data_IF_571902046997
#
_entry.id   IF_571902046997
#
_cell.length_a   1.000
_cell.length_b   1.000
_cell.length_c   1.000
_cell.angle_alpha   90.00
_cell.angle_beta   90.00
_cell.angle_gamma   90.00
#
_symmetry.space_group_name_H-M   'P 1'
#
loop_
_entity.id
_entity.type
_entity.pdbx_description
1 polymer ?
#
# COMPACT_ATOMS: atom_id res chain seq x y z
N UNK A 1 10.38 -4.89 -36.92
CA UNK A 1 10.72 -3.88 -36.50
C UNK A 1 8.74 -3.30 -36.19
N UNK A 2 8.45 -2.87 -38.12
CA UNK A 2 7.65 -2.14 -37.76
C UNK A 2 6.01 -2.70 -37.28
N UNK A 3 6.01 -3.75 -37.30
CA UNK A 3 4.78 -4.57 -36.94
C UNK A 3 4.60 -4.60 -35.61
N UNK A 4 5.16 -4.82 -35.26
CA UNK A 4 5.54 -4.93 -33.34
C UNK A 4 5.26 -3.26 -32.90
N UNK A 5 6.15 -2.18 -33.46
CA UNK A 5 6.05 -1.08 -33.12
C UNK A 5 4.48 -0.67 -33.92
N UNK A 6 3.87 -1.12 -34.66
CA UNK A 6 1.98 -0.82 -34.40
C UNK A 6 1.21 -1.36 -33.62
N UNK A 7 1.78 -2.37 -32.95
CA UNK A 7 0.83 -3.27 -31.75
C UNK A 7 1.30 -2.61 -30.86
N UNK A 8 2.59 -1.71 -30.56
CA UNK A 8 2.86 -0.93 -29.52
C UNK A 8 2.06 0.35 -29.05
N UNK A 9 2.10 1.09 -30.51
CA UNK A 9 1.35 2.59 -30.15
C UNK A 9 0.33 2.91 -29.97
N UNK A 10 -0.60 1.77 -29.98
CA UNK A 10 -2.43 1.63 -29.12
C UNK A 10 -2.26 1.32 -27.90
N UNK A 11 -1.29 0.74 -27.11
CA UNK A 11 -1.19 0.64 -25.83
C UNK A 11 -0.52 1.14 -25.39
N UNK A 12 0.41 2.19 -25.47
CA UNK A 12 1.06 3.35 -25.02
C UNK A 12 0.07 4.53 -24.93
N UNK A 13 -0.68 4.87 -26.00
CA UNK A 13 -2.47 5.69 -25.66
C UNK A 13 -3.09 4.95 -24.97
N UNK A 14 -3.38 3.77 -25.24
CA UNK A 14 -4.39 3.24 -24.14
C UNK A 14 -3.78 3.09 -22.55
N UNK A 15 -2.54 3.14 -22.13
CA UNK A 15 -2.25 3.11 -21.49
C UNK A 15 -2.06 4.72 -20.46
N UNK A 16 -1.38 5.99 -21.47
CA UNK A 16 -1.45 7.06 -21.16
C UNK A 16 -3.02 8.21 -20.96
N UNK A 17 -4.42 7.34 -21.88
CA UNK A 17 -5.72 7.62 -21.52
C UNK A 17 -5.78 6.91 -19.92
N UNK A 18 -5.54 6.02 -19.29
CA UNK A 18 -5.79 5.28 -18.42
C UNK A 18 -5.03 6.07 -17.32
N UNK A 19 -3.86 6.46 -17.05
CA UNK A 19 -3.15 7.62 -16.15
C UNK A 19 -4.33 9.25 -16.18
N UNK A 20 -4.28 9.37 -17.28
CA UNK A 20 -5.20 10.83 -17.19
C UNK A 20 -6.60 10.56 -16.57
N UNK A 21 -7.43 9.52 -16.65
CA UNK A 21 -8.65 9.01 -16.34
C UNK A 21 -8.39 8.83 -14.85
N UNK A 22 -7.73 8.17 -14.20
CA UNK A 22 -6.72 8.01 -12.84
C UNK A 22 -6.68 9.33 -12.18
N UNK A 23 -6.07 9.95 -12.98
CA UNK A 23 -5.99 11.79 -12.17
C UNK A 23 -6.97 12.45 -12.26
N UNK A 24 -8.04 12.32 -13.51
CA UNK A 24 -9.50 13.15 -12.91
C UNK A 24 -10.20 12.40 -12.02
N UNK A 25 -9.88 11.23 -12.10
CA UNK A 25 -10.80 10.42 -10.72
C UNK A 25 -10.22 11.12 -9.24
N UNK A 26 -9.01 11.22 -9.42
CA UNK A 26 -8.17 11.81 -7.92
C UNK A 26 -8.29 13.04 -7.96
N UNK A 27 -9.01 13.79 -8.44
CA UNK A 27 -8.71 15.03 -8.32
C UNK A 27 -10.75 15.84 -8.26
N UNK A 28 -11.46 14.89 -8.20
CA UNK A 28 -12.65 15.06 -7.69
C UNK A 28 -13.01 15.68 -6.18
N UNK A 29 -13.71 16.30 -5.92
CA UNK A 29 -14.22 16.86 -4.58
C UNK A 29 -15.46 16.35 -4.73
N UNK A 30 -16.08 15.64 -3.60
CA UNK A 30 -15.21 14.44 -3.03
C UNK A 30 -14.44 13.27 -3.81
N UNK A 31 -13.34 12.97 -3.39
CA UNK A 31 -13.01 12.03 -4.25
C UNK A 31 -13.87 10.92 -3.60
N UNK A 32 -14.14 10.29 -5.56
CA UNK A 32 -15.01 8.67 -4.83
C UNK A 32 -13.61 7.71 -5.11
N UNK A 33 -13.67 7.04 -4.07
CA UNK A 33 -12.36 6.02 -3.92
C UNK A 33 -12.66 4.80 -4.69
N UNK A 34 -13.98 4.53 -4.96
CA UNK A 34 -14.08 3.42 -5.96
C UNK A 34 -13.81 3.63 -7.59
N UNK A 35 -14.18 4.43 -7.72
CA UNK A 35 -13.77 5.46 -9.26
C UNK A 35 -11.83 5.22 -9.41
N UNK A 36 -11.66 6.06 -8.14
CA UNK A 36 -10.23 5.71 -8.49
C UNK A 36 -9.53 4.50 -8.33
N UNK A 37 -10.34 3.27 -7.19
CA UNK A 37 -9.62 1.81 -7.26
C UNK A 37 -9.84 1.38 -8.65
N UNK A 38 -10.76 1.37 -9.11
CA UNK A 38 -11.57 0.89 -10.51
C UNK A 38 -10.51 1.27 -11.82
N UNK A 39 -10.62 2.99 -12.13
CA UNK A 39 -9.32 3.40 -12.88
C UNK A 39 -8.13 2.57 -12.47
N UNK A 40 -7.64 2.60 -11.10
CA UNK A 40 -6.14 1.57 -11.04
C UNK A 40 -5.84 0.58 -11.38
N UNK A 41 -7.34 -0.43 -11.06
CA UNK A 41 -7.20 -1.32 -11.95
C UNK A 41 -6.83 -1.96 -13.48
N UNK A 42 -7.64 -1.00 -13.73
CA UNK A 42 -7.63 -0.70 -15.13
C UNK A 42 -6.16 -0.53 -15.99
N UNK A 43 -5.48 0.39 -14.89
CA UNK A 43 -3.81 1.42 -15.40
C UNK A 43 -3.29 0.04 -15.15
N UNK A 44 -3.17 -0.77 -14.04
CA UNK A 44 -2.49 -2.27 -13.89
C UNK A 44 -2.91 -2.96 -15.28
N UNK A 45 -3.86 -3.53 -15.46
CA UNK A 45 -4.09 -4.25 -16.84
C UNK A 45 -3.24 -3.98 -18.07
N UNK A 46 -3.75 -2.50 -18.29
CA UNK A 46 -2.87 -2.15 -19.71
C UNK A 46 -1.69 -1.97 -19.69
N UNK A 47 -1.15 -1.88 -18.27
CA UNK A 47 0.43 -1.21 -17.58
C UNK A 47 1.22 -2.89 -18.47
N UNK A 48 0.62 -4.40 -18.10
CA UNK A 48 1.34 -4.93 -17.96
C UNK A 48 1.18 -6.04 -19.65
N UNK A 49 0.15 -5.51 -20.35
CA UNK A 49 0.03 -5.52 -21.82
C UNK A 49 0.93 -4.56 -22.20
N UNK A 50 1.50 -3.15 -22.14
CA UNK A 50 2.26 -2.44 -22.42
C UNK A 50 3.87 -2.98 -22.68
N UNK A 51 3.94 -3.79 -21.09
CA UNK A 51 5.30 -3.95 -20.85
C UNK A 51 6.11 -5.25 -21.50
N UNK A 52 4.95 -6.17 -22.06
CA UNK A 52 5.18 -7.73 -22.54
C UNK A 52 5.46 -7.27 -24.15
N UNK A 53 4.79 -6.25 -24.61
CA UNK A 53 4.66 -5.89 -26.06
C UNK A 53 6.26 -5.30 -26.34
N UNK A 54 6.67 -4.32 -24.78
CA UNK A 54 7.91 -3.16 -25.10
C UNK A 54 9.13 -3.99 -24.80
N UNK A 55 8.90 -5.27 -24.37
CA UNK A 55 9.83 -6.34 -24.15
C UNK A 55 10.10 -7.20 -25.00
N UNK A 56 9.18 -7.25 -25.93
CA UNK A 56 8.96 -7.89 -27.72
C UNK A 56 9.84 -6.74 -28.48
N UNK A 57 9.53 -5.78 -28.16
CA UNK A 57 9.68 -4.89 -28.98
C UNK A 57 11.80 -4.51 -28.95
N UNK A 58 12.39 -4.80 -27.94
CA UNK A 58 13.79 -4.95 -27.14
C UNK A 58 14.06 -6.12 -27.49
N UNK A 59 13.61 -6.74 -27.41
CA UNK A 59 14.21 -8.22 -28.06
C UNK A 59 14.26 -8.55 -29.74
N UNK A 60 13.39 -8.10 -30.27
CA UNK A 60 13.47 -7.85 -31.93
C UNK A 60 14.49 -6.92 -32.21
N UNK A 61 14.73 -5.90 -31.71
CA UNK A 61 15.65 -4.56 -31.98
C UNK A 61 17.16 -5.06 -31.92
N UNK A 62 16.80 -6.11 -30.95
CA UNK A 62 18.49 -6.91 -30.65
C UNK A 62 19.01 -8.22 -32.02
N UNK A 63 17.89 -8.78 -32.12
CA UNK A 63 17.74 -9.65 -33.20
C UNK A 63 18.36 -8.88 -34.55
N UNK A 64 17.66 -7.41 -34.45
CA UNK A 64 17.77 -6.53 -36.07
C UNK A 64 19.26 -6.12 -35.97
N UNK A 65 20.13 -6.03 -35.48
CA UNK A 65 21.03 -5.83 -35.01
C UNK A 65 21.07 -3.93 -35.05
N UNK A 66 20.06 -3.34 -34.58
CA UNK A 66 20.18 -2.11 -34.21
C UNK A 66 21.19 -1.34 -33.59
N UNK A 67 21.61 -0.32 -33.94
CA UNK A 67 22.35 0.78 -33.21
C UNK A 67 22.76 0.79 -31.26
N UNK A 68 23.16 0.67 -30.63
CA UNK A 68 23.69 1.19 -29.54
C UNK A 68 22.64 2.30 -28.98
N UNK A 69 23.03 2.90 -30.09
CA UNK A 69 22.18 4.67 -29.35
C UNK A 69 20.68 4.31 -29.95
N UNK A 70 20.24 3.66 -31.26
CA UNK A 70 18.76 3.17 -31.13
C UNK A 70 18.01 2.68 -30.30
N UNK A 71 18.54 1.77 -30.07
CA UNK A 71 18.37 0.66 -28.34
C UNK A 71 18.44 1.60 -27.09
N UNK A 72 19.20 2.25 -27.01
CA UNK A 72 19.20 3.04 -25.95
C UNK A 72 18.01 4.36 -25.65
N UNK A 73 17.96 4.93 -26.60
CA UNK A 73 16.48 5.59 -26.78
C UNK A 73 15.20 4.82 -26.37
N UNK A 74 14.66 3.96 -27.08
CA UNK A 74 13.66 3.23 -27.14
C UNK A 74 13.61 2.57 -25.64
N UNK A 75 15.18 2.16 -24.72
CA UNK A 75 14.92 1.81 -23.99
C UNK A 75 14.46 2.91 -23.17
N UNK A 76 15.15 4.12 -22.94
CA UNK A 76 14.71 5.07 -22.10
C UNK A 76 13.57 5.33 -21.82
N UNK A 77 12.51 5.55 -23.22
CA UNK A 77 11.39 5.57 -23.67
C UNK A 77 10.47 4.78 -22.59
N UNK A 78 10.70 3.59 -23.02
CA UNK A 78 9.87 2.41 -22.04
C UNK A 78 10.10 2.34 -20.32
N UNK A 79 11.14 2.63 -19.87
CA UNK A 79 11.21 3.47 -18.75
C UNK A 79 10.67 4.44 -17.97
N UNK A 80 10.29 5.40 -18.67
CA UNK A 80 9.47 6.69 -18.47
C UNK A 80 7.84 6.10 -18.74
N UNK A 81 7.40 4.84 -18.88
CA UNK A 81 5.81 4.74 -18.51
C UNK A 81 6.59 3.84 -17.03
N UNK A 82 6.99 3.01 -16.85
CA UNK A 82 6.96 2.10 -15.64
C UNK A 82 7.81 3.33 -14.31
N UNK A 83 8.04 4.54 -14.92
CA UNK A 83 8.20 5.58 -13.63
C UNK A 83 7.02 6.01 -13.52
N UNK A 84 6.34 6.01 -14.45
CA UNK A 84 4.82 6.90 -14.16
C UNK A 84 3.84 5.93 -13.91
N UNK A 85 4.14 4.23 -13.73
CA UNK A 85 3.10 3.49 -13.27
C UNK A 85 4.00 3.42 -11.71
N UNK A 86 5.10 3.19 -11.29
CA UNK A 86 5.43 3.56 -9.70
C UNK A 86 4.88 4.73 -9.25
N UNK A 87 5.02 5.99 -9.88
CA UNK A 87 4.40 7.12 -9.11
C UNK A 87 2.93 6.90 -8.67
N UNK A 88 1.99 6.42 -9.46
CA UNK A 88 0.87 6.39 -9.59
C UNK A 88 -0.10 5.27 -7.98
N UNK A 89 1.81 3.96 -8.16
CA UNK A 89 1.45 3.21 -7.03
C UNK A 89 1.44 4.16 -5.18
N UNK A 90 2.54 4.68 -5.79
CA UNK A 90 2.64 5.49 -4.35
C UNK A 90 2.07 6.62 -4.11
N UNK A 91 1.28 7.47 -4.96
CA UNK A 91 0.31 8.08 -4.49
C UNK A 91 -1.19 7.92 -4.17
N UNK A 92 -1.60 6.44 -4.50
CA UNK A 92 -2.89 5.79 -4.10
C UNK A 92 -2.96 5.18 -2.90
N UNK A 93 -1.36 4.91 -2.66
CA UNK A 93 -1.17 4.00 -1.34
C UNK A 93 -1.26 5.59 0.16
N UNK A 94 -1.07 6.74 -0.71
CA UNK A 94 -1.44 7.59 0.28
C UNK A 94 -2.55 8.38 0.63
N UNK A 95 -3.62 8.16 -0.56
CA UNK A 95 -4.63 8.84 -0.66
C UNK A 95 -5.72 7.48 0.18
N UNK A 96 -5.02 5.81 0.11
CA UNK A 96 -5.64 4.88 0.94
C UNK A 96 -5.70 5.26 2.46
N UNK A 97 -4.61 5.96 2.94
CA UNK A 97 -4.31 6.31 4.65
C UNK A 97 -4.98 7.05 4.45
N UNK A 98 -5.23 8.33 4.01
CA UNK A 98 -5.97 9.38 4.64
C UNK A 98 -7.45 9.34 4.69
N UNK A 99 -8.23 8.16 4.36
CA UNK A 99 -9.43 8.33 4.26
C UNK A 99 -10.06 7.46 5.53
N UNK A 100 -8.78 6.49 6.07
CA UNK A 100 -9.07 5.58 7.27
C UNK A 100 -9.56 6.61 8.63
N UNK A 101 -9.00 8.34 8.43
CA UNK A 101 -9.19 9.21 9.80
C UNK A 101 -10.80 9.85 9.72
N UNK A 102 -11.23 9.61 8.84
CA UNK A 102 -12.55 10.42 8.71
C UNK A 102 -13.75 10.42 9.46
N UNK A 103 -14.32 8.85 10.09
CA UNK A 103 -15.60 9.14 10.20
C UNK A 103 -15.56 7.66 11.63
N UNK A 104 -15.84 8.67 12.78
CA UNK A 104 -16.73 7.40 13.94
C UNK A 104 -17.52 8.56 14.98
N UNK A 105 -18.74 8.09 15.39
CA UNK A 105 -19.63 7.83 16.37
C UNK A 105 -19.95 6.93 16.95
N UNK A 106 -20.05 6.81 18.39
CA UNK A 106 -21.33 5.86 19.43
C UNK A 106 -21.20 4.53 19.61
N UNK A 107 -20.40 4.03 20.51
CA UNK A 107 -20.95 3.60 21.85
C UNK A 107 -19.79 2.26 22.56
N UNK A 108 -20.08 2.63 23.83
CA UNK A 108 -20.35 1.59 25.65
C UNK A 108 -18.59 0.99 25.00
N UNK A 109 -17.85 1.20 26.37
CA UNK A 109 -17.09 0.71 27.04
C UNK A 109 -16.51 -0.22 27.00
N UNK A 110 -15.90 -1.01 26.96
CA UNK A 110 -15.20 -2.53 28.20
C UNK A 110 -13.81 -1.94 28.38
N UNK A 111 -12.98 -1.92 29.19
CA UNK A 111 -11.89 -1.79 29.88
C UNK A 111 -11.20 -2.95 30.28
N UNK A 112 -10.27 -3.14 29.86
CA UNK A 112 -9.64 -4.39 30.44
C UNK A 112 -8.10 -3.99 30.47
N UNK A 113 -7.57 -4.21 31.55
CA UNK A 113 -6.09 -3.92 31.85
C UNK A 113 -4.92 -4.06 31.00
N UNK A 114 -3.96 -4.00 30.43
CA UNK A 114 -2.53 -4.75 29.92
C UNK A 114 -1.41 -5.58 30.56
N UNK A 115 -1.88 -6.53 30.34
CA UNK A 115 -0.67 -7.62 31.18
C UNK A 115 0.51 -7.53 29.74
N UNK A 116 1.45 -7.61 29.91
CA UNK A 116 2.59 -7.53 28.98
C UNK A 116 2.71 -9.02 28.50
N UNK A 117 2.35 -9.23 27.29
CA UNK A 117 2.50 -10.67 26.78
C UNK A 117 3.35 -10.83 26.34
N UNK A 118 4.62 -12.00 26.56
CA UNK A 118 5.38 -12.60 26.14
C UNK A 118 5.13 -13.53 24.79
N UNK A 119 5.61 -13.82 23.69
CA UNK A 119 5.75 -14.38 22.32
C UNK A 119 6.26 -15.63 22.44
N UNK A 120 5.85 -16.63 22.71
CA UNK A 120 6.68 -17.87 22.32
C UNK A 120 7.54 -17.73 21.59
N UNK A 121 8.30 -18.63 21.59
CA UNK A 121 9.98 -19.12 21.04
C UNK A 121 9.49 -19.78 19.56
N UNK A 122 10.20 -19.13 18.80
CA UNK A 122 9.82 -19.77 17.19
C UNK A 122 10.71 -21.03 17.52
N UNK A 123 10.16 -22.44 17.02
CA UNK A 123 11.49 -23.46 16.67
C UNK A 123 11.21 -23.92 15.53
N UNK A 124 12.15 -23.55 14.63
CA UNK A 124 11.79 -24.60 13.72
C UNK A 124 11.57 -26.42 13.31
N UNK A 125 11.11 -26.73 13.17
CA UNK A 125 11.28 -27.90 12.48
C UNK A 125 12.16 -28.79 12.03
N UNK A 126 13.06 -29.58 12.78
CA UNK A 126 14.80 -30.03 11.31
C UNK A 126 13.86 -30.74 10.60
N UNK A 127 14.21 -31.12 9.76
CA UNK A 127 13.83 -32.00 8.50
C UNK A 127 15.44 -33.40 8.41
N UNK A 128 15.02 -34.23 8.96
CA UNK A 128 16.15 -35.09 8.68
C UNK A 128 16.34 -35.53 7.45
N UNK A 129 16.10 -34.93 6.04
CA UNK A 129 15.95 -35.65 4.91
C UNK A 129 15.35 -36.95 4.54
N UNK A 130 14.78 -37.65 5.15
CA UNK A 130 14.09 -38.96 4.83
C UNK A 130 13.06 -38.71 3.83
N UNK A 131 12.78 -39.68 2.86
CA UNK A 131 11.44 -39.17 1.75
C UNK A 131 10.37 -39.21 2.67
N UNK A 132 9.59 -39.82 3.63
CA UNK A 132 8.72 -40.03 4.94
C UNK A 132 8.71 -38.28 5.20
N UNK A 133 9.97 -37.74 5.30
CA UNK A 133 9.29 -36.32 5.85
C UNK A 133 8.66 -35.56 4.58
N UNK A 134 9.64 -36.08 3.42
CA UNK A 134 8.91 -35.50 2.36
C UNK A 134 7.35 -35.13 1.72
N UNK A 135 7.06 -36.80 2.02
CA UNK A 135 5.40 -37.03 1.75
C UNK A 135 5.12 -36.12 2.68
N UNK A 136 5.15 -36.21 4.07
CA UNK A 136 4.55 -35.53 5.04
C UNK A 136 4.43 -34.21 4.53
N UNK A 137 5.41 -33.76 4.50
CA UNK A 137 5.64 -31.53 4.05
C UNK A 137 4.83 -31.92 2.95
N UNK A 138 5.09 -32.74 2.07
CA UNK A 138 3.87 -32.45 0.24
C UNK A 138 2.63 -32.53 0.83
N UNK A 139 2.20 -33.29 1.96
CA UNK A 139 0.55 -33.59 1.67
C UNK A 139 0.22 -32.79 2.92
N UNK A 140 1.07 -31.79 3.11
CA UNK A 140 0.59 -31.00 4.34
C UNK A 140 0.20 -29.29 3.63
N UNK A 141 0.98 -29.11 2.68
CA UNK A 141 0.60 -27.71 1.72
C UNK A 141 0.11 -28.69 0.29
N UNK A 142 -0.52 -29.45 0.34
CA UNK A 142 -1.08 -29.93 -1.33
C UNK A 142 -2.41 -29.38 -1.25
N UNK A 143 -3.22 -29.28 -0.43
CA UNK A 143 -4.37 -28.73 0.16
C UNK A 143 -4.38 -27.34 -0.45
N UNK A 144 -3.62 -26.41 0.28
CA UNK A 144 -3.20 -25.03 -0.45
C UNK A 144 -3.04 -25.02 -2.09
N UNK A 145 -2.11 -25.69 -2.20
CA UNK A 145 -1.53 -25.96 -3.35
C UNK A 145 -2.87 -26.02 -4.95
N UNK A 146 -3.87 -27.43 -4.44
CA UNK A 146 -4.84 -27.47 -5.14
C UNK A 146 -5.54 -26.53 -5.08
N UNK A 147 -5.78 -25.41 -4.06
CA UNK A 147 -7.12 -24.69 -4.00
C UNK A 147 -7.10 -22.96 -4.70
N UNK A 148 -8.06 -23.26 -5.70
CA UNK A 148 -8.13 -22.32 -6.99
C UNK A 148 -8.91 -21.01 -5.93
N UNK A 149 -8.77 -20.74 -4.86
CA UNK A 149 -9.48 -19.68 -4.10
C UNK A 149 -8.21 -18.62 -3.96
N UNK A 150 -7.01 -19.47 -3.34
CA UNK A 150 -5.74 -18.81 -3.29
C UNK A 150 -4.67 -18.48 -4.83
N UNK A 151 -4.67 -16.93 -4.25
CA UNK A 151 -4.57 -16.31 -5.30
C UNK A 151 -2.43 -16.87 -5.32
N UNK A 152 -1.92 -16.79 -6.83
CA UNK A 152 -0.22 -16.85 -6.87
C UNK A 152 -0.07 -14.95 -7.08
N UNK A 153 0.92 -14.43 -6.07
CA UNK A 153 1.89 -13.23 -6.56
C UNK A 153 2.96 -13.55 -8.01
N UNK A 154 3.27 -12.17 -8.65
CA UNK A 154 3.90 -12.43 -9.62
C UNK A 154 5.13 -12.89 -9.28
N UNK A 155 5.83 -13.38 -7.67
CA UNK A 155 6.62 -14.43 -7.57
C UNK A 155 6.64 -15.20 -7.07
N UNK A 156 5.24 -16.25 -7.73
CA UNK A 156 5.12 -17.55 -7.18
C UNK A 156 5.11 -17.91 -5.66
N UNK A 157 5.03 -16.84 -4.95
CA UNK A 157 4.18 -16.94 -3.43
C UNK A 157 2.53 -17.03 -3.27
N UNK A 158 1.78 -17.66 -2.93
CA UNK A 158 0.44 -18.24 -2.60
C UNK A 158 0.30 -16.63 -1.54
N UNK A 159 -1.10 -15.85 -1.86
CA UNK A 159 -1.24 -15.03 -1.41
C UNK A 159 -2.85 -15.12 -0.86
N UNK A 160 -3.24 -15.15 0.29
CA UNK A 160 -4.28 -15.61 0.69
C UNK A 160 -5.14 -14.21 1.07
N UNK A 161 -6.29 -13.86 1.04
CA UNK A 161 -6.62 -12.67 1.11
C UNK A 161 -6.94 -12.30 2.99
N UNK A 162 -6.23 -12.16 3.80
CA UNK A 162 -6.24 -12.02 5.24
C UNK A 162 -8.20 -12.15 5.61
N UNK A 163 -8.61 -13.01 6.36
CA UNK A 163 -9.95 -12.50 6.82
C UNK A 163 -9.71 -11.28 7.99
N UNK A 164 -9.63 -10.12 7.38
CA UNK A 164 -9.49 -9.08 8.07
C UNK A 164 -10.98 -8.73 9.00
N UNK A 165 -11.03 -8.75 9.81
CA UNK A 165 -12.43 -8.79 10.57
C UNK A 165 -12.51 -7.26 10.26
N UNK A 166 -13.64 -7.44 9.61
CA UNK A 166 -14.25 -6.19 8.91
C UNK A 166 -14.54 -4.89 10.28
N UNK A 167 -14.88 -5.64 11.13
CA UNK A 167 -14.76 -5.24 12.63
C UNK A 167 -13.29 -4.80 13.27
N UNK A 168 -12.86 -4.26 12.63
CA UNK A 168 -11.14 -3.67 13.29
C UNK A 168 -11.73 -2.39 13.82
N UNK A 169 -12.48 -2.43 14.90
CA UNK A 169 -12.33 -1.45 16.17
C UNK A 169 -10.95 -1.01 16.11
N UNK A 170 -10.75 0.00 15.35
CA UNK A 170 -9.59 1.56 15.30
C UNK A 170 -9.62 2.00 17.07
N UNK A 171 -8.50 1.74 17.26
CA UNK A 171 -8.24 2.14 18.57
C UNK A 171 -9.05 3.43 19.04
N UNK A 172 -9.93 4.03 19.67
CA UNK A 172 -10.63 4.76 19.88
C UNK A 172 -9.36 6.47 20.54
N UNK A 173 -10.11 7.51 19.30
CA UNK A 173 -8.83 8.75 19.62
C UNK A 173 -8.71 9.28 20.92
N UNK A 174 -7.93 9.02 22.09
CA UNK A 174 -7.53 10.13 23.22
C UNK A 174 -7.71 11.27 23.82
N UNK A 175 -8.45 12.05 22.49
CA UNK A 175 -8.04 13.73 22.30
C UNK A 175 -9.70 14.03 23.49
N UNK A 176 -10.77 13.46 23.48
CA UNK A 176 -11.91 13.99 24.65
C UNK A 176 -11.20 13.54 26.15
N UNK A 177 -10.77 12.69 26.08
CA UNK A 177 -9.64 11.98 27.47
C UNK A 177 -8.85 12.86 27.55
N UNK A 178 -7.98 13.41 26.54
CA UNK A 178 -6.88 14.62 26.88
C UNK A 178 -6.94 15.98 27.68
N UNK A 179 -8.32 16.22 26.76
CA UNK A 179 -9.28 17.93 26.58
C UNK A 179 -8.74 17.56 28.43
N UNK A 180 -10.33 16.64 28.96
CA UNK A 180 -10.46 16.60 30.07
C UNK A 180 -9.69 16.62 31.25
N UNK A 181 -8.66 15.97 30.87
CA UNK A 181 -7.35 15.76 32.06
C UNK A 181 -6.76 17.13 31.42
N UNK A 182 -6.85 18.10 30.20
CA UNK A 182 -6.02 19.46 30.51
C UNK A 182 -7.12 20.27 31.52
N UNK A 183 -7.95 20.43 31.55
CA UNK A 183 -9.47 21.13 31.95
C UNK A 183 -9.09 20.91 33.39
N UNK A 184 -8.95 19.18 34.19
CA UNK A 184 -8.43 18.94 35.55
C UNK A 184 -7.28 19.44 36.00
N UNK A 185 -6.29 20.09 35.11
CA UNK A 185 -5.08 20.28 35.29
C UNK A 185 -4.81 21.64 35.51
N UNK A 186 -5.58 22.38 34.63
CA UNK A 186 -5.84 23.72 34.79
C UNK A 186 -7.04 24.61 35.68
N UNK A 187 -7.76 23.80 36.46
CA UNK A 187 -8.34 23.84 37.75
C UNK A 187 -7.76 23.66 38.66
N UNK A 188 -6.73 22.91 38.71
CA UNK A 188 -6.05 22.42 39.91
C UNK A 188 -5.25 24.07 40.00
N UNK A 189 -3.94 23.52 39.10
CA UNK A 189 -2.98 24.81 38.73
C UNK A 189 -3.40 25.96 39.47
N UNK A 190 -4.88 26.66 38.80
CA UNK A 190 -5.26 28.24 38.96
C UNK A 190 -6.13 27.71 40.87
N UNK A 191 -6.36 26.97 40.96
CA UNK A 191 -6.61 26.76 42.79
C UNK A 191 -5.71 26.64 43.46
N UNK A 192 -4.09 26.44 42.87
CA UNK A 192 -2.94 26.68 43.96
C UNK A 192 -2.39 27.51 43.29
N UNK A 193 -3.12 28.83 42.53
CA UNK A 193 -2.23 29.83 41.98
C UNK A 193 -1.05 29.87 41.24
N UNK A 194 -0.80 28.61 40.72
CA UNK A 194 0.35 28.83 39.86
C UNK A 194 0.39 28.65 38.60
N UNK A 195 -1.04 28.66 37.95
CA UNK A 195 -1.42 28.72 36.39
C UNK A 195 -0.44 29.37 35.78
N UNK A 196 -0.39 30.75 36.35
CA UNK A 196 0.60 31.74 35.64
C UNK A 196 2.16 31.94 35.89
N UNK A 197 2.12 31.02 36.70
CA UNK A 197 3.81 31.24 36.81
C UNK A 197 4.49 29.84 36.01
N UNK A 198 3.25 28.84 35.41
CA UNK A 198 3.69 27.49 34.71
C UNK A 198 3.25 28.27 33.15
N UNK A 199 2.25 29.37 32.85
CA UNK A 199 2.25 29.97 31.66
C UNK A 199 3.50 30.44 30.86
N UNK A 200 4.40 31.15 31.75
CA UNK A 200 5.33 32.26 31.70
C UNK A 200 6.60 31.31 31.15
N UNK A 201 7.01 29.76 31.69
CA UNK A 201 7.31 29.06 31.64
C UNK A 201 7.20 28.70 30.07
N UNK A 202 6.19 28.38 29.53
CA UNK A 202 5.30 27.54 28.43
C UNK A 202 5.80 28.68 27.09
N UNK A 203 5.46 30.11 27.51
CA UNK A 203 5.73 30.95 26.52
C UNK A 203 7.46 31.27 26.08
N UNK A 204 8.15 31.10 27.19
CA UNK A 204 9.43 31.57 27.10
C UNK A 204 10.17 30.35 26.08
N UNK A 205 9.20 29.03 26.20
CA UNK A 205 9.71 27.99 25.78
C UNK A 205 9.04 27.90 23.77
N UNK A 206 8.36 28.82 23.68
CA UNK A 206 7.81 29.37 22.63
C UNK A 206 8.60 30.40 22.01
N UNK A 207 8.94 31.01 22.76
CA UNK A 207 10.04 32.20 21.98
C UNK A 207 11.33 31.68 21.74
N UNK A 208 11.69 30.38 21.90
CA UNK A 208 12.99 29.99 21.83
C UNK A 208 13.43 29.32 20.80
N UNK A 209 11.89 28.99 19.85
CA UNK A 209 11.96 28.84 18.62
C UNK A 209 11.76 29.40 17.26
#
# INVERSE_FOLDING_TARGET
MDALKLKRMPLRTAFTKAVNHLQESSENDPVDMNSVETAFKQLKIKNVKLKEQEDAVLELMIESNCTQEAYNIEFETIEDYAEKMIAWQVRLKNIMKTDALGQKDNHSLITSSASSLRLPKIQFQQFSGELTDWLRFHNHFKRIHEDESIDEDFSGRYEVALPWILDNKLLSSNKKLAENRLESTKRKLNATGKFEEYQVVLDLWLSEK
#
